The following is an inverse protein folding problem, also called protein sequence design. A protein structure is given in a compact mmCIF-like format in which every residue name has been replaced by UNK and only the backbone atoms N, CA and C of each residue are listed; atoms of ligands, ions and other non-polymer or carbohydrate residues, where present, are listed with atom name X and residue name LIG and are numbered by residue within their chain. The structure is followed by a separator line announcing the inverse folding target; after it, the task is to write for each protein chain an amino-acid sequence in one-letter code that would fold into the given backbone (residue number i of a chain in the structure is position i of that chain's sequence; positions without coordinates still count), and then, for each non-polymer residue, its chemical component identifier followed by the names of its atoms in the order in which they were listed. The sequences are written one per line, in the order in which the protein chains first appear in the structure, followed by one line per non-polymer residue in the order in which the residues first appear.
data_IF_001476932595
#
_entry.id   IF_001476932595
#
_cell.length_a   1.000
_cell.length_b   1.000
_cell.length_c   1.000
_cell.angle_alpha   90.00
_cell.angle_beta   90.00
_cell.angle_gamma   90.00
#
_symmetry.space_group_name_H-M   'P 1'
#
loop_
_entity.id
_entity.type
_entity.pdbx_description
1 polymer ?
#
# COMPACT_ATOMS: atom_id res chain seq x y z
N UNK A 1 -17.91 31.76 24.44
CA UNK A 1 -16.95 31.17 24.78
C UNK A 1 -15.95 30.31 24.25
N UNK A 2 -14.99 30.62 22.96
CA UNK A 2 -14.32 29.16 22.14
C UNK A 2 -12.92 29.15 23.44
N UNK A 3 -13.21 27.63 23.67
CA UNK A 3 -12.25 27.31 24.12
C UNK A 3 -10.75 26.77 22.85
N UNK A 4 -9.76 27.87 22.88
CA UNK A 4 -8.85 27.64 21.88
C UNK A 4 -7.86 26.48 22.54
N UNK A 5 -8.13 25.44 21.57
CA UNK A 5 -7.29 24.39 21.98
C UNK A 5 -5.80 24.76 21.77
N UNK A 6 -4.72 24.59 22.58
CA UNK A 6 -3.71 24.94 22.97
C UNK A 6 -2.89 24.27 21.93
N UNK A 7 -1.91 24.85 20.58
CA UNK A 7 -1.59 24.37 19.28
C UNK A 7 -0.73 23.72 19.72
N UNK A 8 -0.07 23.48 20.95
CA UNK A 8 1.17 22.46 21.10
C UNK A 8 0.46 21.26 21.62
N UNK A 9 -0.27 21.28 22.89
CA UNK A 9 -1.25 19.92 23.19
C UNK A 9 -1.79 19.26 21.58
N UNK A 10 -2.00 19.84 20.78
CA UNK A 10 -2.56 18.95 19.54
C UNK A 10 -1.74 18.48 19.01
N UNK A 11 -0.59 19.12 18.26
CA UNK A 11 0.91 19.07 17.86
C UNK A 11 1.53 17.72 18.76
N UNK A 12 1.50 17.12 19.98
CA UNK A 12 1.85 16.40 20.86
C UNK A 12 1.00 15.49 21.11
N UNK A 13 0.14 15.46 20.65
CA UNK A 13 -1.19 14.26 21.02
C UNK A 13 -0.82 13.11 19.05
N UNK A 14 -0.84 13.87 18.22
CA UNK A 14 -1.09 14.09 17.01
C UNK A 14 0.29 13.42 17.14
N UNK A 15 1.72 13.41 17.18
CA UNK A 15 2.69 13.34 17.22
C UNK A 15 3.11 11.80 17.80
N UNK A 16 1.82 11.74 19.10
CA UNK A 16 2.36 10.36 19.78
C UNK A 16 0.85 9.42 19.34
N UNK A 17 -0.15 9.56 18.56
CA UNK A 17 -0.65 9.14 17.79
C UNK A 17 0.02 8.49 16.21
N UNK A 18 0.54 9.28 15.70
CA UNK A 18 1.39 9.41 14.46
C UNK A 18 2.70 8.23 14.64
N UNK A 19 3.64 8.14 16.53
CA UNK A 19 4.10 7.21 16.56
C UNK A 19 3.82 5.79 16.75
N UNK A 20 2.00 6.03 17.35
CA UNK A 20 1.59 4.45 16.85
C UNK A 20 0.75 3.68 15.86
N UNK A 21 1.19 5.13 14.55
CA UNK A 21 0.36 4.29 13.51
C UNK A 21 1.29 3.36 12.36
N UNK A 22 0.29 2.52 12.15
CA UNK A 22 0.25 1.35 11.55
C UNK A 22 1.55 1.61 10.33
N UNK A 23 2.35 1.14 9.69
CA UNK A 23 3.14 0.88 8.39
C UNK A 23 1.37 0.26 7.34
N UNK A 24 2.07 0.53 5.91
CA UNK A 24 0.69 -0.14 4.91
C UNK A 24 0.87 -1.50 4.88
N UNK A 25 2.27 -2.03 4.75
CA UNK A 25 2.49 -3.74 5.51
C UNK A 25 1.57 -4.23 6.31
N UNK A 26 1.27 -3.86 7.60
CA UNK A 26 0.75 -4.00 9.08
C UNK A 26 -1.02 -3.82 8.57
N UNK A 27 -1.32 -2.71 8.13
CA UNK A 27 -2.46 -2.58 8.13
C UNK A 27 -3.01 -3.45 6.68
N UNK A 28 -2.03 -3.71 5.68
CA UNK A 28 -2.47 -4.70 4.89
C UNK A 28 -2.76 -5.93 5.26
N UNK A 29 -1.68 -6.53 6.30
CA UNK A 29 -1.58 -7.87 6.94
C UNK A 29 -2.86 -8.28 7.37
N UNK A 30 -3.18 -7.09 8.48
CA UNK A 30 -4.66 -7.31 9.48
C UNK A 30 -6.08 -7.06 8.42
N UNK A 31 -5.84 -6.56 6.94
CA UNK A 31 -7.00 -6.72 6.49
C UNK A 31 -6.98 -7.67 5.56
N UNK A 32 -5.81 -8.45 5.89
CA UNK A 32 -6.02 -9.55 4.63
C UNK A 32 -6.20 -10.89 5.97
N UNK A 33 -5.97 -10.74 7.21
CA UNK A 33 -6.65 -11.68 8.33
C UNK A 33 -8.72 -11.18 8.57
N UNK A 34 -8.59 -10.35 8.37
CA UNK A 34 -9.74 -9.72 8.30
C UNK A 34 -10.68 -10.13 7.28
N UNK A 35 -9.55 -10.31 5.93
CA UNK A 35 -10.91 -11.19 4.92
C UNK A 35 -10.49 -12.67 4.93
N UNK A 36 -9.46 -13.22 5.59
CA UNK A 36 -9.71 -14.56 5.92
C UNK A 36 -11.13 -14.56 6.71
N UNK A 37 -11.11 -13.80 8.01
CA UNK A 37 -12.27 -14.37 9.15
C UNK A 37 -13.32 -13.82 8.35
N UNK A 38 -14.11 -12.93 7.81
CA UNK A 38 -15.59 -12.30 7.84
C UNK A 38 -16.26 -12.78 6.75
N UNK A 39 -15.53 -13.58 5.25
CA UNK A 39 -15.81 -13.55 4.51
C UNK A 39 -15.25 -14.68 3.92
N UNK A 40 -15.20 -15.82 3.55
CA UNK A 40 -14.48 -17.03 3.49
C UNK A 40 -14.43 -17.08 1.75
N UNK A 41 -13.11 -16.36 1.48
CA UNK A 41 -12.39 -16.08 0.12
C UNK A 41 -11.74 -17.02 -0.28
N UNK A 42 -11.46 -17.85 -1.20
CA UNK A 42 -10.57 -18.90 -1.36
C UNK A 42 -9.47 -18.59 -1.15
N UNK A 43 -8.66 -19.72 -0.68
CA UNK A 43 -7.19 -19.96 -0.78
C UNK A 43 -6.47 -19.65 -2.04
N UNK A 44 -6.41 -19.73 -2.71
CA UNK A 44 -6.28 -19.01 -4.20
C UNK A 44 -6.49 -17.24 -4.08
N UNK A 45 -7.24 -17.00 -3.81
CA UNK A 45 -7.84 -15.87 -3.75
C UNK A 45 -7.34 -15.02 -2.71
N UNK A 46 -6.38 -15.45 -1.61
CA UNK A 46 -6.23 -15.08 -0.98
C UNK A 46 -4.47 -14.70 -1.00
N UNK A 47 -3.91 -15.91 -1.88
CA UNK A 47 -2.46 -16.02 -2.21
C UNK A 47 -2.62 -14.60 -3.57
N UNK A 48 -3.62 -14.72 -4.33
CA UNK A 48 -3.65 -14.04 -5.51
C UNK A 48 -3.53 -12.47 -4.29
N UNK A 49 -4.10 -11.99 -3.77
CA UNK A 49 -4.13 -11.09 -2.49
C UNK A 49 -2.32 -10.88 -2.15
N UNK A 50 -1.97 -11.63 -1.56
CA UNK A 50 -0.41 -11.80 -1.07
C UNK A 50 0.29 -11.51 -2.26
N UNK A 51 0.21 -12.34 -3.48
CA UNK A 51 1.48 -12.00 -4.68
C UNK A 51 1.10 -10.99 -5.11
N UNK A 52 -0.09 -10.20 -5.00
CA UNK A 52 -0.20 -8.40 -5.74
C UNK A 52 0.32 -7.71 -4.47
N UNK A 53 -0.01 -7.84 -3.31
CA UNK A 53 0.85 -6.98 -2.58
C UNK A 53 2.29 -6.96 -2.57
N UNK A 54 3.09 -8.45 -2.73
CA UNK A 54 4.18 -8.11 -2.78
C UNK A 54 4.94 -7.74 -4.18
N UNK A 55 4.38 -8.05 -4.90
CA UNK A 55 4.91 -7.60 -6.49
C UNK A 55 4.99 -6.01 -6.47
N UNK A 56 4.05 -5.60 -6.01
CA UNK A 56 3.43 -3.92 -6.36
C UNK A 56 3.50 -3.38 -5.53
N UNK A 57 3.74 -3.41 -3.81
CA UNK A 57 3.51 -2.63 -2.61
C UNK A 57 4.46 -2.27 -2.10
N UNK A 58 4.79 -3.84 -1.52
CA UNK A 58 5.40 -3.95 -0.64
C UNK A 58 6.82 -2.80 -0.62
N UNK A 59 7.81 -3.00 -1.50
CA UNK A 59 8.77 -3.08 -1.83
C UNK A 59 9.03 -1.18 -1.05
N UNK A 60 7.50 -0.25 -1.55
CA UNK A 60 8.06 1.56 -1.69
C UNK A 60 6.59 1.31 -0.73
N UNK A 61 6.21 0.52 -0.27
CA UNK A 61 4.98 1.67 0.09
C UNK A 61 5.21 0.47 1.84
N UNK A 62 5.62 -0.72 1.86
CA UNK A 62 5.42 -1.56 2.80
C UNK A 62 5.53 -0.45 4.42
N UNK A 63 6.46 -0.13 3.97
CA UNK A 63 7.53 0.54 5.10
C UNK A 63 6.92 2.08 5.48
N UNK A 64 6.60 2.10 5.21
CA UNK A 64 5.65 3.95 4.79
C UNK A 64 4.69 3.87 5.88
N UNK A 65 4.77 4.53 6.73
CA UNK A 65 3.49 4.54 7.84
C UNK A 65 2.22 5.28 6.96
N UNK A 66 0.94 5.02 7.32
CA UNK A 66 0.34 4.90 6.46
C UNK A 66 -0.23 6.60 6.46
N UNK A 67 -0.13 7.56 7.58
CA UNK A 67 -0.45 8.93 7.40
C UNK A 67 0.96 9.34 6.63
N UNK A 68 1.96 8.84 6.46
CA UNK A 68 2.98 9.52 5.80
C UNK A 68 2.95 9.16 4.39
N UNK A 69 1.52 8.57 3.94
CA UNK A 69 1.27 8.25 2.47
C UNK A 69 0.84 9.32 1.78
N UNK A 70 1.54 10.39 1.36
CA UNK A 70 0.98 10.93 0.17
C UNK A 70 0.56 10.79 -0.64
N UNK A 71 -0.41 11.17 -1.88
CA UNK A 71 -1.13 10.85 -2.66
C UNK A 71 -0.19 10.76 -4.30
N UNK A 72 1.05 11.92 -3.89
CA UNK A 72 1.81 11.84 -4.86
C UNK A 72 2.99 10.45 -4.98
N UNK A 73 3.13 10.53 -3.79
CA UNK A 73 3.70 8.91 -3.79
C UNK A 73 3.25 7.84 -4.21
N UNK A 74 1.97 7.60 -3.87
CA UNK A 74 0.96 6.54 -3.74
C UNK A 74 0.63 6.64 -5.87
N UNK A 75 0.79 7.64 -6.52
CA UNK A 75 0.42 7.97 -8.01
C UNK A 75 1.69 7.39 -8.61
N UNK A 76 3.07 8.04 -8.16
CA UNK A 76 3.97 7.71 -8.99
C UNK A 76 4.79 6.27 -8.75
N UNK A 77 4.72 5.99 -7.61
CA UNK A 77 4.33 4.20 -7.39
C UNK A 77 3.92 3.70 -8.34
N UNK A 78 2.66 3.68 -8.26
CA UNK A 78 1.57 3.19 -9.01
C UNK A 78 2.09 3.15 -10.74
N UNK A 79 2.58 4.51 -11.29
CA UNK A 79 2.77 4.78 -12.35
C UNK A 79 4.69 3.87 -12.67
N UNK A 80 5.25 3.89 -11.81
CA UNK A 80 6.50 3.20 -12.17
C UNK A 80 5.75 1.58 -12.17
N UNK A 81 4.91 1.03 -11.07
CA UNK A 81 5.04 -0.54 -12.06
C UNK A 81 3.90 -0.64 -12.88
N UNK A 82 3.18 0.40 -13.33
CA UNK A 82 2.18 0.03 -14.30
C UNK A 82 3.51 -0.18 -15.46
N UNK A 83 4.91 0.72 -15.67
CA UNK A 83 5.77 0.79 -16.56
C UNK A 83 6.36 -0.54 -16.56
N UNK A 84 7.29 -0.78 -15.49
CA UNK A 84 7.87 -1.79 -15.47
C UNK A 84 6.99 -3.06 -15.90
N UNK A 85 5.45 -3.16 -15.47
CA UNK A 85 5.05 -4.50 -16.21
C UNK A 85 4.85 -4.77 -17.23
N UNK A 86 5.07 -3.52 -18.17
CA UNK A 86 4.75 -3.01 -19.62
C UNK A 86 6.14 -4.02 -20.05
N UNK A 87 7.14 -3.38 -19.69
CA UNK A 87 8.57 -3.69 -20.18
C UNK A 87 8.67 -4.85 -20.14
N UNK A 88 8.70 -5.81 -18.97
CA UNK A 88 8.71 -6.83 -18.90
C UNK A 88 8.15 -7.91 -19.69
N UNK A 89 7.79 -7.49 -21.08
CA UNK A 89 7.41 -8.56 -22.09
C UNK A 89 7.66 -8.17 -22.95
N UNK A 90 9.06 -9.06 -23.10
CA UNK A 90 10.03 -8.71 -24.70
C UNK A 90 9.66 -10.05 -25.04
N UNK A 91 9.09 -10.70 -25.03
CA UNK A 91 8.93 -12.02 -26.40
C UNK A 91 7.56 -12.07 -26.88
N UNK A 92 6.92 -11.18 -27.46
CA UNK A 92 5.59 -11.73 -28.35
C UNK A 92 5.63 -10.23 -29.69
N UNK A 93 6.72 -9.58 -29.94
CA UNK A 93 6.61 -8.76 -31.12
C UNK A 93 7.77 -8.99 -31.71
N UNK A 94 8.16 -10.11 -32.42
CA UNK A 94 8.99 -11.05 -33.68
C UNK A 94 9.05 -11.69 -33.95
N UNK A 95 8.17 -12.80 -35.04
CA UNK A 95 8.68 -13.15 -35.99
C UNK A 95 7.38 -13.45 -36.87
N UNK A 96 6.83 -12.56 -37.51
CA UNK A 96 5.82 -12.71 -38.61
C UNK A 96 6.74 -11.36 -40.21
N UNK A 97 7.38 -12.20 -40.44
CA UNK A 97 8.14 -11.39 -41.62
C UNK A 97 9.01 -12.01 -42.18
N UNK A 98 8.86 -12.59 -43.48
CA UNK A 98 9.61 -13.42 -44.45
C UNK A 98 9.93 -14.85 -44.53
#
# INVERSE_FOLDING_TARGET
MIKGIVPRYVRQNEKKQNEQMLTFAELWKDWLTFRAETKPISDRTLSDYKGAYYRHFEKVLGRVRVCDQSRAMIYEHLRCVRQNSFQSNPLKTTLGQN
#
